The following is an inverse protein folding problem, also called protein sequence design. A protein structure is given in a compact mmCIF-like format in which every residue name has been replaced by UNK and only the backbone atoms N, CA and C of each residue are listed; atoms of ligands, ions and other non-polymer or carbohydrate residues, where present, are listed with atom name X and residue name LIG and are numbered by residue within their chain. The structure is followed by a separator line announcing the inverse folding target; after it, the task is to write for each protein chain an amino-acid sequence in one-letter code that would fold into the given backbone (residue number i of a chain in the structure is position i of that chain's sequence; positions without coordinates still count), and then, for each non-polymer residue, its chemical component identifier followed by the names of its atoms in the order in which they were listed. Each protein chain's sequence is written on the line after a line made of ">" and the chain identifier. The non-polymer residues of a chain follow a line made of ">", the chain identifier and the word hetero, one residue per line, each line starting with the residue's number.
data_IF_152598312544
#
_entry.id   IF_152598312544
#
_cell.length_a   1.000
_cell.length_b   1.000
_cell.length_c   1.000
_cell.angle_alpha   90.00
_cell.angle_beta   90.00
_cell.angle_gamma   90.00
#
_symmetry.space_group_name_H-M   'P 1'
#
loop_
_entity.id
_entity.type
_entity.pdbx_description
1 polymer ?
#
# COMPACT_ATOMS: atom_id res chain seq x y z
N UNK A 1 5.63 -39.45 -0.78
CA UNK A 1 5.76 -39.38 -2.64
C UNK A 1 5.71 -38.20 -3.11
N UNK A 2 6.03 -37.85 -4.52
CA UNK A 2 6.31 -36.69 -5.40
C UNK A 2 5.64 -37.37 -6.53
N UNK A 3 4.95 -36.80 -7.27
CA UNK A 3 4.44 -36.58 -9.08
C UNK A 3 4.82 -35.59 -9.78
N UNK A 4 5.82 -36.13 -11.00
CA UNK A 4 6.31 -36.03 -11.78
C UNK A 4 5.61 -36.32 -13.15
N UNK A 5 5.36 -35.24 -13.64
CA UNK A 5 4.37 -35.43 -15.32
C UNK A 5 3.57 -36.98 -15.74
N UNK A 6 3.13 -37.02 -14.27
CA UNK A 6 1.71 -38.43 -14.24
C UNK A 6 2.84 -39.61 -13.43
N UNK A 7 3.97 -39.61 -13.26
CA UNK A 7 4.91 -40.42 -12.92
C UNK A 7 4.65 -40.18 -11.12
N UNK A 8 4.70 -41.37 -10.34
CA UNK A 8 5.14 -41.11 -8.68
C UNK A 8 6.56 -41.77 -9.17
N UNK A 9 7.26 -41.39 -7.84
CA UNK A 9 8.11 -41.23 -7.20
C UNK A 9 8.38 -41.38 -5.47
N UNK A 10 8.72 -42.00 -5.25
CA UNK A 10 9.25 -42.53 -3.70
C UNK A 10 10.69 -42.09 -3.52
N UNK A 11 10.80 -40.67 -3.07
CA UNK A 11 12.89 -40.22 -3.12
C UNK A 11 12.34 -39.99 -1.68
N UNK A 12 13.24 -40.08 -0.54
CA UNK A 12 13.83 -39.53 0.55
C UNK A 12 14.43 -38.32 0.95
N UNK A 13 13.65 -37.51 1.79
CA UNK A 13 13.66 -36.02 1.98
C UNK A 13 14.97 -35.70 2.68
N UNK A 14 15.77 -35.31 2.16
CA UNK A 14 17.64 -35.16 3.06
C UNK A 14 17.61 -33.90 3.40
N UNK A 15 17.02 -32.76 2.95
CA UNK A 15 16.79 -31.06 3.64
C UNK A 15 15.61 -30.58 3.32
N UNK A 16 15.38 -29.62 4.00
CA UNK A 16 14.14 -28.27 3.79
C UNK A 16 15.07 -27.08 3.61
N UNK A 17 13.94 -26.82 2.52
CA UNK A 17 15.06 -24.91 2.09
C UNK A 17 13.70 -23.89 2.53
N UNK A 18 13.82 -22.82 2.91
CA UNK A 18 12.88 -22.11 2.54
C UNK A 18 13.34 -21.37 1.43
N UNK A 19 12.26 -21.06 0.52
CA UNK A 19 12.27 -20.43 -0.85
C UNK A 19 11.71 -19.07 -0.60
N UNK A 20 12.78 -18.07 -0.84
CA UNK A 20 12.40 -16.27 -0.71
C UNK A 20 12.00 -16.38 -2.20
N UNK A 21 10.71 -15.57 -2.63
CA UNK A 21 9.65 -15.57 -3.71
C UNK A 21 10.09 -13.94 -3.97
N UNK A 22 11.02 -13.31 -3.26
CA UNK A 22 10.99 -11.57 -3.77
C UNK A 22 11.84 -11.90 -5.44
N UNK A 23 12.43 -13.04 -5.06
CA UNK A 23 13.49 -12.70 -6.57
C UNK A 23 12.27 -13.38 -7.67
N UNK A 24 12.03 -12.90 -8.53
CA UNK A 24 11.42 -13.23 -10.19
C UNK A 24 11.98 -14.40 -10.25
N UNK A 25 13.08 -15.38 -9.82
CA UNK A 25 13.46 -16.12 -10.82
C UNK A 25 12.75 -17.43 -10.44
N UNK A 26 13.08 -18.13 -11.43
CA UNK A 26 12.61 -19.88 -11.31
C UNK A 26 12.52 -20.44 -9.86
N UNK A 27 11.91 -20.93 -8.85
CA UNK A 27 12.23 -21.17 -8.07
C UNK A 27 11.29 -23.38 -8.21
N UNK A 28 11.75 -24.17 -7.61
CA UNK A 28 11.32 -25.48 -7.61
C UNK A 28 11.39 -25.85 -6.47
N UNK A 29 10.00 -26.29 -6.06
CA UNK A 29 9.49 -27.11 -4.53
C UNK A 29 10.25 -27.84 -4.33
N UNK A 30 10.66 -29.06 -5.08
CA UNK A 30 11.84 -30.29 -5.04
C UNK A 30 12.81 -30.50 -5.90
N UNK A 31 14.04 -29.80 -5.38
CA UNK A 31 15.28 -30.65 -5.68
C UNK A 31 15.53 -32.47 -6.08
N UNK A 32 15.52 -32.62 -7.37
CA UNK A 32 15.80 -34.25 -7.06
C UNK A 32 17.35 -34.30 -7.50
N UNK A 33 17.92 -35.19 -7.22
CA UNK A 33 19.74 -35.97 -7.63
C UNK A 33 19.09 -35.80 -9.04
N UNK A 34 20.12 -36.10 -9.88
CA UNK A 34 20.44 -36.53 -11.09
C UNK A 34 20.03 -38.08 -11.38
N UNK A 35 20.12 -38.34 -10.75
CA UNK A 35 19.82 -39.89 -10.65
C UNK A 35 18.61 -40.05 -10.56
N UNK A 36 17.80 -39.58 -10.06
CA UNK A 36 16.39 -39.90 -9.50
C UNK A 36 15.34 -39.43 -10.57
N UNK A 37 16.38 -38.07 -11.87
CA UNK A 37 15.10 -37.92 -12.75
C UNK A 37 15.57 -38.32 -13.94
N UNK A 38 16.88 -39.47 -14.11
CA UNK A 38 16.99 -40.04 -15.91
C UNK A 38 15.66 -40.90 -16.36
N UNK A 39 15.42 -40.62 -17.50
CA UNK A 39 14.41 -40.89 -18.66
C UNK A 39 12.80 -40.23 -17.97
N UNK A 40 12.72 -38.80 -17.34
CA UNK A 40 11.07 -38.79 -17.16
C UNK A 40 11.43 -37.42 -17.72
N UNK A 41 10.41 -36.90 -18.97
CA UNK A 41 9.84 -35.98 -19.49
C UNK A 41 10.35 -34.81 -18.76
N UNK A 42 11.24 -33.58 -18.99
CA UNK A 42 11.75 -32.86 -18.78
C UNK A 42 11.47 -31.40 -19.69
N UNK A 43 11.10 -30.16 -18.68
CA UNK A 43 10.96 -29.04 -19.02
C UNK A 43 12.22 -28.56 -18.94
N UNK A 44 12.71 -26.90 -19.69
CA UNK A 44 13.45 -26.39 -19.39
C UNK A 44 12.93 -24.31 -19.10
N UNK A 45 13.13 -24.28 -17.88
CA UNK A 45 12.65 -23.06 -17.44
C UNK A 45 13.51 -21.85 -16.79
N UNK A 46 13.52 -20.65 -17.98
CA UNK A 46 14.93 -19.95 -17.54
C UNK A 46 13.98 -18.29 -17.50
N UNK A 47 14.39 -17.61 -16.75
CA UNK A 47 14.25 -15.90 -16.70
C UNK A 47 15.24 -15.06 -16.96
N UNK A 48 15.10 -13.84 -18.03
CA UNK A 48 16.14 -13.04 -18.61
C UNK A 48 15.80 -11.80 -18.22
N UNK A 49 16.41 -10.52 -17.96
CA UNK A 49 16.08 -9.34 -17.97
C UNK A 49 16.47 -8.84 -19.79
N UNK A 50 15.10 -8.35 -19.77
CA UNK A 50 14.87 -7.74 -21.52
C UNK A 50 14.93 -6.43 -21.32
N UNK A 51 15.48 -5.93 -22.10
CA UNK A 51 15.04 -4.30 -22.48
C UNK A 51 13.94 -4.16 -23.37
N UNK A 52 13.23 -3.36 -23.26
CA UNK A 52 11.82 -3.04 -23.64
C UNK A 52 11.80 -2.88 -25.25
N UNK A 53 13.19 -2.63 -25.90
CA UNK A 53 13.40 -2.40 -27.06
C UNK A 53 13.30 -4.22 -27.98
N UNK A 54 13.78 -5.16 -27.08
CA UNK A 54 13.61 -6.47 -27.42
C UNK A 54 12.37 -7.21 -27.37
N UNK A 55 11.36 -6.80 -26.81
CA UNK A 55 10.05 -7.08 -26.50
C UNK A 55 9.40 -7.69 -27.75
N UNK A 56 9.39 -6.75 -28.93
CA UNK A 56 9.01 -7.23 -30.03
C UNK A 56 9.63 -9.11 -31.21
N UNK A 57 10.66 -8.82 -30.74
CA UNK A 57 11.72 -10.21 -30.94
C UNK A 57 11.24 -11.22 -30.09
N UNK A 58 11.17 -11.45 -28.53
CA UNK A 58 10.76 -11.96 -27.55
C UNK A 58 9.50 -12.78 -27.90
N UNK A 59 8.42 -11.77 -28.86
CA UNK A 59 6.89 -12.40 -28.84
C UNK A 59 6.94 -12.88 -29.86
N UNK A 60 7.82 -12.72 -31.30
CA UNK A 60 7.91 -13.38 -32.37
C UNK A 60 8.57 -14.84 -32.00
N UNK A 61 9.44 -15.40 -31.11
CA UNK A 61 10.06 -16.70 -30.58
C UNK A 61 9.30 -17.70 -30.56
N UNK A 62 8.08 -17.69 -30.35
CA UNK A 62 6.91 -19.07 -30.58
C UNK A 62 6.17 -19.10 -31.62
N UNK A 63 6.30 -18.29 -32.69
CA UNK A 63 6.03 -18.45 -33.63
C UNK A 63 7.27 -19.44 -34.65
N UNK A 64 8.73 -19.00 -34.49
CA UNK A 64 9.78 -19.72 -34.84
C UNK A 64 9.89 -20.66 -34.38
N UNK A 65 9.60 -20.89 -33.01
CA UNK A 65 9.95 -22.42 -32.10
C UNK A 65 8.55 -22.56 -31.21
N UNK A 66 7.74 -23.50 -31.89
CA UNK A 66 6.10 -23.82 -31.16
C UNK A 66 6.36 -24.40 -30.16
N UNK A 67 7.66 -25.09 -29.68
CA UNK A 67 8.04 -25.43 -28.12
C UNK A 67 8.66 -24.67 -27.59
N UNK A 68 8.88 -23.28 -27.29
CA UNK A 68 9.13 -22.31 -26.55
C UNK A 68 8.00 -21.83 -26.40
N UNK A 69 7.08 -21.20 -25.08
CA UNK A 69 6.74 -20.33 -24.09
C UNK A 69 7.42 -19.15 -23.45
N UNK A 70 7.17 -17.83 -23.91
CA UNK A 70 7.50 -16.89 -23.00
C UNK A 70 6.54 -15.95 -22.65
N UNK A 71 6.85 -15.96 -21.64
CA UNK A 71 6.09 -15.30 -20.32
C UNK A 71 6.20 -13.71 -20.28
N UNK A 72 5.51 -12.91 -20.56
CA UNK A 72 6.25 -11.52 -19.88
C UNK A 72 5.44 -10.94 -18.85
N UNK A 73 6.35 -11.13 -17.86
CA UNK A 73 5.91 -10.83 -16.41
C UNK A 73 6.03 -9.12 -15.94
N UNK A 74 6.36 -8.70 -17.24
CA UNK A 74 6.18 -7.44 -17.02
C UNK A 74 4.77 -6.39 -17.11
N UNK A 75 4.09 -7.20 -18.02
CA UNK A 75 2.80 -6.83 -18.31
C UNK A 75 2.35 -6.78 -17.37
N UNK A 76 2.34 -8.31 -16.54
CA UNK A 76 1.45 -8.43 -15.13
C UNK A 76 1.60 -7.71 -14.38
N UNK A 77 2.77 -7.47 -13.39
CA UNK A 77 3.09 -6.28 -12.97
C UNK A 77 3.09 -5.19 -13.29
N UNK A 78 2.64 -4.81 -14.41
CA UNK A 78 2.28 -2.83 -14.43
C UNK A 78 0.51 -3.57 -14.50
N UNK A 79 0.07 -4.27 -14.99
CA UNK A 79 -1.44 -4.38 -14.83
C UNK A 79 -1.74 -4.20 -13.22
N UNK A 80 -1.28 -4.74 -12.59
CA UNK A 80 -1.45 -5.37 -11.25
C UNK A 80 -1.13 -3.63 -9.89
N UNK A 81 0.07 -3.48 -10.84
CA UNK A 81 0.18 -1.60 -10.15
C UNK A 81 -0.73 -0.59 -10.35
N UNK A 82 -1.03 -0.59 -11.74
CA UNK A 82 -2.35 0.05 -12.45
C UNK A 82 -3.56 -0.87 -11.31
N UNK A 83 -4.02 -1.63 -10.57
CA UNK A 83 -4.90 -1.73 -10.04
C UNK A 83 -4.60 -1.28 -8.81
N UNK A 84 -3.45 -1.83 -8.29
CA UNK A 84 -3.42 -1.27 -6.82
C UNK A 84 -3.11 0.66 -7.13
N UNK A 85 -3.17 1.75 -7.40
CA UNK A 85 -3.18 2.77 -7.88
C UNK A 85 -4.25 3.12 -7.67
N UNK A 86 -5.23 3.04 -8.69
CA UNK A 86 -6.96 2.84 -9.12
C UNK A 86 -7.18 2.41 -7.65
N UNK A 87 -6.89 1.39 -6.43
CA UNK A 87 -7.44 1.14 -5.36
C UNK A 87 -6.78 2.33 -4.62
N UNK A 88 -5.45 2.90 -4.72
CA UNK A 88 -5.29 4.05 -3.65
C UNK A 88 -6.07 5.21 -4.16
N UNK A 89 -6.33 5.83 -4.80
CA UNK A 89 -6.81 6.61 -5.29
C UNK A 89 -8.05 6.63 -5.25
N UNK A 90 -9.34 5.55 -5.09
CA UNK A 90 -10.56 5.12 -4.56
C UNK A 90 -10.22 5.50 -3.16
N UNK A 91 -9.89 4.94 -2.11
CA UNK A 91 -9.39 5.22 -0.76
C UNK A 91 -9.36 6.77 -0.74
N UNK A 92 -8.04 7.09 -1.46
CA UNK A 92 -8.10 8.99 -1.35
C UNK A 92 -9.08 9.90 -1.25
N UNK A 93 -10.14 9.44 -2.53
CA UNK A 93 -11.05 9.98 -2.45
C UNK A 93 -12.34 10.02 -0.89
N UNK A 94 -12.34 8.65 -0.60
CA UNK A 94 -13.41 8.81 0.46
C UNK A 94 -12.63 9.17 1.50
N UNK A 95 -11.16 9.10 1.67
CA UNK A 95 -10.62 10.24 2.75
C UNK A 95 -10.60 11.44 2.84
N UNK A 96 -10.61 12.10 1.40
CA UNK A 96 -10.61 13.41 0.92
C UNK A 96 -12.79 13.53 1.82
N UNK A 97 -13.02 12.71 1.24
CA UNK A 97 -14.53 13.12 1.41
C UNK A 97 -14.75 13.12 3.43
N UNK A 98 -14.41 12.36 4.08
CA UNK A 98 -14.39 12.18 4.87
C UNK A 98 -13.91 13.21 6.22
N UNK A 99 -12.99 13.63 5.38
CA UNK A 99 -12.02 14.94 5.92
C UNK A 99 -12.82 16.00 5.41
N UNK A 100 -13.67 16.63 4.46
CA UNK A 100 -14.69 17.65 4.16
C UNK A 100 -16.09 17.40 4.76
N UNK A 101 -16.25 15.86 5.82
CA UNK A 101 -17.23 16.21 6.19
C UNK A 101 -17.36 16.37 7.96
N UNK A 102 -16.13 15.86 8.14
CA UNK A 102 -15.62 15.97 9.74
C UNK A 102 -15.14 17.79 9.78
N UNK A 103 -14.63 18.43 8.81
CA UNK A 103 -14.86 20.00 8.83
C UNK A 103 -16.16 20.47 8.87
N UNK A 104 -17.18 19.53 7.90
CA UNK A 104 -18.15 20.84 8.22
C UNK A 104 -18.89 20.33 9.24
N UNK A 105 -18.92 19.06 10.12
CA UNK A 105 -19.34 18.89 11.26
C UNK A 105 -18.52 19.76 12.23
N UNK A 106 -17.24 20.06 12.34
CA UNK A 106 -16.97 21.19 13.25
C UNK A 106 -17.30 22.16 12.84
N UNK A 107 -17.88 22.63 11.47
CA UNK A 107 -18.17 23.92 11.26
C UNK A 107 -19.68 23.94 11.77
N UNK A 108 -20.24 22.44 11.88
CA UNK A 108 -22.22 22.79 12.40
C UNK A 108 -21.51 23.15 14.06
N UNK A 109 -20.86 22.32 14.81
CA UNK A 109 -20.95 22.46 16.12
C UNK A 109 -20.52 23.40 16.67
N UNK A 110 -19.90 24.57 16.06
CA UNK A 110 -19.71 26.26 16.33
C UNK A 110 -20.70 27.06 16.30
N UNK A 111 -21.18 26.60 14.87
CA UNK A 111 -22.70 27.28 15.25
C UNK A 111 -23.72 26.96 15.46
N UNK A 112 -23.52 25.92 15.88
CA UNK A 112 -25.00 25.26 17.14
C UNK A 112 -24.63 25.88 18.22
N UNK A 113 -23.31 26.49 18.83
CA UNK A 113 -22.73 26.77 20.07
C UNK A 113 -23.01 28.53 20.32
N UNK A 114 -23.91 28.84 19.25
CA UNK A 114 -23.54 30.67 18.82
C UNK A 114 -24.07 30.98 19.88
N UNK A 115 -25.62 30.77 20.66
CA UNK A 115 -26.22 31.45 21.28
C UNK A 115 -25.83 31.35 22.60
N UNK A 116 -25.08 30.51 23.05
CA UNK A 116 -24.40 30.37 24.10
C UNK A 116 -22.97 31.21 24.20
N UNK A 117 -21.93 31.51 23.31
CA UNK A 117 -20.92 32.08 22.82
C UNK A 117 -21.85 33.96 23.02
N UNK A 118 -22.62 34.28 22.34
CA UNK A 118 -23.48 34.88 22.11
C UNK A 118 -23.35 36.20 23.65
N UNK A 119 -23.53 35.11 24.91
CA UNK A 119 -23.91 35.58 25.81
C UNK A 119 -22.82 35.78 26.35
N UNK A 120 -21.54 35.08 26.85
CA UNK A 120 -20.51 35.07 26.87
C UNK A 120 -19.62 36.88 26.29
N UNK A 121 -19.95 37.11 25.22
CA UNK A 121 -19.74 38.38 24.25
C UNK A 121 -20.15 39.33 25.02
N UNK A 122 -21.37 39.26 24.94
CA UNK A 122 -22.23 40.17 25.69
C UNK A 122 -21.88 40.74 26.58
N UNK A 123 -21.62 39.77 27.97
CA UNK A 123 -20.48 39.84 29.26
C UNK A 123 -19.70 40.91 29.17
N UNK A 124 -18.68 40.39 28.42
CA UNK A 124 -16.92 40.63 27.55
C UNK A 124 -17.27 42.31 27.48
N UNK A 125 -18.58 42.65 26.79
CA UNK A 125 -18.74 43.79 25.65
C UNK A 125 -19.41 44.81 27.20
N UNK A 126 -20.19 44.64 28.07
CA UNK A 126 -20.32 45.18 29.24
C UNK A 126 -19.49 45.44 30.19
N UNK A 127 -17.96 44.90 30.20
CA UNK A 127 -16.93 44.86 30.93
C UNK A 127 -15.44 46.00 29.81
N UNK A 128 -16.62 46.28 28.82
CA UNK A 128 -15.43 47.00 28.13
C UNK A 128 -14.33 46.44 27.36
N UNK A 129 -14.48 45.47 27.26
CA UNK A 129 -13.59 44.30 25.83
C UNK A 129 -14.04 44.86 24.59
N UNK A 130 -12.83 45.48 23.92
CA UNK A 130 -13.20 45.58 22.32
C UNK A 130 -13.27 44.05 21.90
N UNK A 131 -14.35 44.09 20.74
CA UNK A 131 -14.28 43.57 19.52
C UNK A 131 -12.96 42.33 19.40
N UNK A 132 -12.07 43.18 18.55
CA UNK A 132 -10.86 43.14 18.58
C UNK A 132 -10.35 41.92 19.02
N UNK A 133 -9.93 42.02 20.37
CA UNK A 133 -9.83 41.11 21.64
C UNK A 133 -10.13 39.85 21.53
N UNK A 134 -11.67 40.03 21.46
CA UNK A 134 -12.73 38.80 21.37
C UNK A 134 -12.27 37.59 20.29
N UNK A 135 -12.16 38.19 19.05
CA UNK A 135 -11.85 37.56 18.08
C UNK A 135 -10.91 36.87 18.03
N UNK A 136 -9.36 37.84 18.72
CA UNK A 136 -8.02 36.90 18.63
C UNK A 136 -8.11 35.72 19.62
N UNK A 137 -8.83 36.26 21.10
CA UNK A 137 -8.64 35.08 21.80
C UNK A 137 -9.49 33.56 21.30
N UNK A 138 -10.76 33.81 20.49
CA UNK A 138 -11.37 32.71 20.12
C UNK A 138 -10.69 32.00 18.92
N UNK A 139 -9.79 32.80 18.13
CA UNK A 139 -8.72 32.67 17.44
C UNK A 139 -7.73 31.56 17.43
N UNK A 140 -7.36 31.81 18.86
CA UNK A 140 -6.35 31.00 19.68
C UNK A 140 -6.91 29.99 20.21
N UNK A 141 -7.76 30.20 20.95
CA UNK A 141 -8.80 28.53 21.66
C UNK A 141 -8.82 27.70 20.15
N UNK A 142 -9.85 28.00 19.11
CA UNK A 142 -10.07 27.66 18.44
C UNK A 142 -8.85 26.49 17.71
N UNK A 143 -7.78 27.99 17.42
CA UNK A 143 -6.11 27.21 16.73
C UNK A 143 -5.71 26.39 16.89
N UNK A 144 -5.85 26.78 18.30
CA UNK A 144 -4.67 25.62 19.35
C UNK A 144 -5.95 24.22 19.70
N UNK A 145 -7.23 24.38 19.88
CA UNK A 145 -7.82 23.02 19.48
C UNK A 145 -7.60 22.64 18.22
N UNK A 146 -7.60 22.85 17.10
CA UNK A 146 -7.16 22.53 15.71
C UNK A 146 -5.75 21.76 15.43
N UNK A 147 -4.80 22.90 15.97
CA UNK A 147 -3.68 22.49 16.08
C UNK A 147 -3.34 20.73 16.87
N UNK A 148 -3.52 20.79 18.32
CA UNK A 148 -3.34 19.74 19.09
C UNK A 148 -4.38 18.45 18.18
N UNK A 149 -5.13 18.97 18.01
CA UNK A 149 -6.27 17.54 16.87
C UNK A 149 -5.45 16.79 15.86
N UNK A 150 -4.89 18.08 15.16
CA UNK A 150 -3.95 17.65 13.67
C UNK A 150 -2.85 16.87 14.13
N UNK A 151 -1.68 17.54 15.28
CA UNK A 151 -0.49 16.56 15.87
C UNK A 151 -1.15 15.25 16.00
N UNK A 152 -2.20 14.96 16.98
CA UNK A 152 -2.53 14.14 17.31
C UNK A 152 -2.86 12.81 16.01
N UNK A 153 -3.26 13.60 15.19
CA UNK A 153 -3.52 12.79 13.85
C UNK A 153 -2.80 12.60 13.24
N UNK A 154 -1.68 13.39 13.25
CA UNK A 154 -0.35 12.59 12.19
C UNK A 154 0.35 11.75 13.73
N UNK A 155 0.37 12.10 14.47
CA UNK A 155 1.00 11.06 15.71
C UNK A 155 0.24 9.23 15.05
N UNK A 156 -1.24 9.73 15.20
CA UNK A 156 -1.84 8.30 15.15
C UNK A 156 -1.75 7.56 13.78
N UNK A 157 -2.03 8.46 12.92
CA UNK A 157 -1.32 7.89 10.92
C UNK A 157 -0.50 7.45 10.84
N UNK A 158 0.90 8.25 12.02
CA UNK A 158 2.23 7.24 12.08
C UNK A 158 2.23 6.71 12.78
N UNK A 159 1.72 5.94 13.81
CA UNK A 159 1.46 4.44 14.73
C UNK A 159 0.77 3.55 13.58
N UNK A 160 -0.43 3.84 12.88
CA UNK A 160 -1.08 2.36 12.40
C UNK A 160 0.18 2.55 10.74
N UNK A 161 -0.05 3.85 10.24
CA UNK A 161 1.20 3.03 9.20
C UNK A 161 2.30 2.35 9.43
N UNK A 162 3.16 2.20 10.77
CA UNK A 162 4.18 1.34 11.20
C UNK A 162 3.79 0.23 11.61
N UNK A 163 2.20 -0.04 12.29
CA UNK A 163 2.00 -1.14 12.57
C UNK A 163 1.49 -1.70 11.17
N UNK A 164 1.02 -0.91 10.19
CA UNK A 164 0.75 -2.17 9.23
C UNK A 164 1.94 -2.21 8.18
N UNK A 165 3.52 -1.44 8.21
CA UNK A 165 4.19 -1.81 7.33
C UNK A 165 5.22 -3.08 8.18
N UNK A 166 4.80 -3.51 9.87
CA UNK A 166 5.70 -4.57 10.47
C UNK A 166 4.74 -5.78 10.61
N UNK A 167 3.02 -5.84 10.69
CA UNK A 167 2.41 -7.06 10.49
C UNK A 167 2.09 -7.63 9.35
N UNK A 168 1.41 -6.85 8.27
CA UNK A 168 0.42 -7.00 6.94
C UNK A 168 2.07 -7.03 6.46
N UNK A 169 2.89 -6.34 5.65
CA UNK A 169 3.59 -6.35 4.85
C UNK A 169 5.04 -6.35 4.78
N UNK A 170 5.42 -6.26 6.34
CA UNK A 170 6.83 -7.21 6.03
C UNK A 170 8.01 -5.97 6.00
N UNK A 171 7.48 -5.27 5.84
CA UNK A 171 8.24 -3.56 5.28
C UNK A 171 9.14 -3.35 6.11
N UNK A 172 10.37 -2.07 5.85
CA UNK A 172 10.55 -1.02 6.50
C UNK A 172 9.73 0.30 6.39
N UNK A 173 9.46 0.50 7.46
CA UNK A 173 8.26 1.73 7.27
C UNK A 173 9.17 3.01 7.17
N UNK A 174 8.68 3.61 5.79
CA UNK A 174 9.33 4.38 5.11
C UNK A 174 8.44 5.30 4.94
N UNK A 175 8.15 6.47 6.18
CA UNK A 175 7.34 7.65 6.15
C UNK A 175 7.66 8.77 4.68
N UNK A 176 6.98 9.14 3.93
CA UNK A 176 6.58 9.33 3.15
C UNK A 176 6.31 11.09 3.44
N UNK A 177 7.06 11.94 3.37
CA UNK A 177 7.07 13.22 3.38
C UNK A 177 6.63 14.26 2.60
N UNK A 178 6.01 13.55 1.33
CA UNK A 178 5.49 14.96 0.37
C UNK A 178 4.20 14.30 0.08
N UNK A 179 3.50 13.38 1.20
CA UNK A 179 2.35 13.25 1.35
C UNK A 179 1.72 13.78 2.68
N UNK A 180 2.53 14.41 3.56
CA UNK A 180 1.76 15.20 4.57
C UNK A 180 2.33 16.68 4.44
#
# INVERSE_FOLDING_TARGET
>A
EYRVAGTRLTVRVTSLRTVRWDHMTPNFFVLLSPAAVRGLPHSYLTSIWAPKSTRTFLARLPSRFPGVTVIDIHLLIRELRHFLTRAAQAISILMLSTLAAALLLAYLVVALTREERAHEIILFRTLGVRITKIMTWLAIEYGLLGFVSGVLGVLAAGVVGWLDARTLLEVRFQPDWSVL
#
